data_IF_608288462156
#
_entry.id   IF_608288462156
#
_cell.length_a   1.000
_cell.length_b   1.000
_cell.length_c   1.000
_cell.angle_alpha   90.00
_cell.angle_beta   90.00
_cell.angle_gamma   90.00
#
_symmetry.space_group_name_H-M   'P 1'
#
loop_
_entity.id
_entity.type
_entity.pdbx_description
1 polymer ?
#
# COMPACT_ATOMS: atom_id res chain seq x y z
N UNK A 1 36.60 -14.81 -34.57
CA UNK A 1 37.01 -13.90 -35.86
C UNK A 1 35.85 -12.89 -35.82
N UNK A 2 35.89 -11.95 -36.83
CA UNK A 2 35.20 -11.01 -36.87
C UNK A 2 35.46 -9.58 -35.25
N UNK A 3 35.66 -8.89 -35.73
CA UNK A 3 35.80 -7.39 -34.91
C UNK A 3 35.53 -6.49 -35.85
N UNK A 4 34.68 -5.41 -34.92
CA UNK A 4 34.40 -4.16 -36.09
C UNK A 4 33.27 -3.26 -35.43
N UNK A 5 33.19 -2.18 -34.65
CA UNK A 5 34.34 -0.73 -34.71
C UNK A 5 33.72 0.18 -33.94
N UNK A 6 34.50 1.35 -33.29
CA UNK A 6 33.88 2.24 -32.93
C UNK A 6 34.04 3.61 -33.76
N UNK A 7 33.30 4.86 -33.74
CA UNK A 7 34.24 5.32 -33.90
C UNK A 7 33.03 6.85 -33.57
N UNK A 8 33.60 7.71 -33.11
CA UNK A 8 33.07 9.00 -32.57
C UNK A 8 32.76 10.10 -33.43
N UNK A 9 31.88 11.27 -32.71
CA UNK A 9 31.84 12.74 -33.27
C UNK A 9 31.02 13.34 -32.56
N UNK A 10 31.87 14.77 -32.24
CA UNK A 10 31.24 15.71 -31.37
C UNK A 10 31.08 17.00 -32.21
N UNK A 11 29.83 17.28 -31.64
CA UNK A 11 29.13 18.40 -32.30
C UNK A 11 28.31 19.25 -31.39
N UNK A 12 29.07 20.76 -31.37
CA UNK A 12 28.41 21.92 -30.66
C UNK A 12 27.58 22.94 -31.43
N UNK A 13 27.15 23.59 -30.98
CA UNK A 13 25.81 24.87 -31.23
C UNK A 13 24.41 24.46 -30.93
N UNK A 14 23.20 25.14 -30.79
CA UNK A 14 23.60 26.96 -30.37
C UNK A 14 22.10 27.36 -30.40
N UNK A 15 21.98 28.09 -29.64
CA UNK A 15 20.74 28.50 -28.76
C UNK A 15 19.61 29.56 -30.26
N UNK A 16 18.21 29.02 -30.01
CA UNK A 16 17.25 30.43 -29.63
C UNK A 16 16.16 30.12 -29.58
N UNK A 17 15.52 30.92 -29.44
CA UNK A 17 14.14 31.63 -29.31
C UNK A 17 12.63 30.68 -29.50
N UNK A 18 11.62 30.63 -28.44
CA UNK A 18 10.16 30.86 -28.55
C UNK A 18 9.27 30.91 -29.54
N UNK A 19 8.13 29.81 -29.90
CA UNK A 19 7.24 30.07 -30.46
C UNK A 19 5.40 29.13 -30.32
N UNK A 20 4.89 29.77 -30.10
CA UNK A 20 3.09 29.13 -29.91
C UNK A 20 3.13 28.14 -29.85
N UNK A 21 1.69 27.74 -29.44
CA UNK A 21 0.25 28.88 -28.92
C UNK A 21 -0.31 27.42 -28.47
N UNK A 22 -1.69 28.30 -27.33
CA UNK A 22 -2.52 27.53 -26.34
C UNK A 22 -3.73 27.33 -27.74
N UNK A 23 -4.57 26.38 -27.64
CA UNK A 23 -5.75 26.38 -28.43
C UNK A 23 -7.44 26.58 -27.58
N UNK A 24 -8.15 26.85 -28.12
CA UNK A 24 -9.37 27.69 -28.18
C UNK A 24 -10.34 26.25 -28.45
N UNK A 25 -11.33 26.68 -26.73
CA UNK A 25 -12.48 26.18 -26.79
C UNK A 25 -13.42 27.09 -26.46
N UNK A 26 -14.34 26.90 -27.40
CA UNK A 26 -16.09 28.30 -27.57
C UNK A 26 -17.21 28.29 -26.71
N UNK A 27 -17.74 28.52 -25.81
CA UNK A 27 -19.27 28.29 -25.66
C UNK A 27 -20.21 27.32 -25.44
N UNK A 28 -20.91 27.39 -24.66
CA UNK A 28 -21.72 28.39 -23.33
C UNK A 28 -22.03 27.43 -22.49
N UNK A 29 -23.14 27.94 -21.60
CA UNK A 29 -23.80 29.20 -21.09
C UNK A 29 -24.15 29.07 -19.44
N UNK A 30 -24.94 30.07 -19.34
CA UNK A 30 -26.19 29.86 -18.84
C UNK A 30 -26.73 30.02 -17.24
N UNK A 31 -26.20 30.75 -16.39
CA UNK A 31 -26.37 30.95 -15.16
C UNK A 31 -26.62 32.66 -14.77
N UNK A 32 -27.61 32.86 -14.66
CA UNK A 32 -28.11 34.65 -14.46
C UNK A 32 -28.17 34.81 -12.61
N UNK A 33 -26.67 35.33 -12.61
CA UNK A 33 -27.03 35.87 -10.93
C UNK A 33 -26.70 37.79 -11.15
N UNK A 34 -27.96 38.23 -10.62
CA UNK A 34 -28.18 39.39 -10.68
C UNK A 34 -27.18 40.19 -9.92
N UNK A 35 -25.86 40.78 -10.68
CA UNK A 35 -25.18 41.86 -10.16
C UNK A 35 -25.90 43.40 -10.04
N UNK A 36 -26.03 44.07 -9.49
CA UNK A 36 -26.40 45.06 -9.64
C UNK A 36 -25.40 46.50 -9.99
N UNK A 37 -25.99 46.99 -11.33
CA UNK A 37 -25.11 47.63 -12.29
C UNK A 37 -24.34 49.28 -11.49
N UNK A 38 -23.40 48.97 -10.35
CA UNK A 38 -22.79 50.37 -9.80
C UNK A 38 -22.30 50.41 -10.58
N UNK A 39 -22.34 51.78 -11.48
CA UNK A 39 -21.45 52.43 -12.54
C UNK A 39 -20.13 52.86 -11.87
N UNK A 40 -19.04 52.63 -11.39
CA UNK A 40 -17.97 53.54 -11.09
C UNK A 40 -17.10 53.92 -12.44
N UNK A 41 -17.17 54.88 -12.09
CA UNK A 41 -16.69 56.09 -13.50
C UNK A 41 -15.16 55.52 -13.52
N UNK A 42 -14.39 55.37 -14.58
CA UNK A 42 -12.95 55.19 -14.50
C UNK A 42 -12.28 56.69 -14.96
N UNK A 43 -12.20 56.64 -13.25
CA UNK A 43 -10.57 57.63 -12.59
C UNK A 43 -9.64 56.36 -13.23
N UNK A 44 -8.42 57.51 -13.85
CA UNK A 44 -7.01 56.17 -13.93
C UNK A 44 -6.60 56.74 -12.28
N UNK A 45 -6.80 56.11 -11.34
CA UNK A 45 -6.39 56.05 -10.60
C UNK A 45 -5.41 55.03 -10.17
N UNK A 46 -4.06 56.00 -9.85
CA UNK A 46 -2.68 54.86 -9.49
C UNK A 46 -3.05 53.82 -8.76
N UNK A 47 -3.40 52.54 -9.57
CA UNK A 47 -3.59 51.87 -8.36
C UNK A 47 -1.89 51.23 -7.65
N UNK A 48 -2.12 52.48 -5.97
CA UNK A 48 -1.06 51.79 -5.02
C UNK A 48 -1.54 50.23 -4.58
N UNK A 49 -1.08 49.32 -5.21
CA UNK A 49 -1.18 47.94 -4.60
C UNK A 49 -0.51 47.82 -3.19
N UNK A 50 -1.41 48.30 -1.85
CA UNK A 50 -1.12 47.86 -0.79
C UNK A 50 -1.02 46.91 -0.45
N UNK A 51 0.84 46.59 0.11
CA UNK A 51 0.89 45.12 0.74
C UNK A 51 -0.47 44.45 1.75
N UNK A 52 -0.91 43.73 1.58
CA UNK A 52 -1.69 43.16 1.71
C UNK A 52 -1.10 42.36 3.17
N UNK A 53 -1.64 42.79 4.38
CA UNK A 53 -1.06 42.71 5.32
C UNK A 53 -0.89 40.86 6.09
N UNK A 54 -0.16 40.23 6.45
CA UNK A 54 0.02 38.46 6.68
C UNK A 54 -0.76 38.69 7.45
N UNK A 55 -1.86 37.78 6.80
CA UNK A 55 -2.69 37.51 7.86
C UNK A 55 -2.82 36.85 9.13
N UNK A 56 -3.96 36.83 10.00
CA UNK A 56 -3.43 36.65 11.63
C UNK A 56 -3.21 34.49 12.18
N UNK A 57 -4.18 34.43 10.51
CA UNK A 57 -3.51 32.57 10.61
C UNK A 57 -2.29 32.26 10.49
N UNK A 58 -1.58 32.70 9.34
CA UNK A 58 -0.07 33.30 8.58
C UNK A 58 0.57 33.35 10.06
N UNK A 59 0.70 34.78 10.75
CA UNK A 59 0.81 34.96 12.27
C UNK A 59 1.25 33.87 13.17
N UNK A 60 0.30 32.98 12.94
CA UNK A 60 -0.38 31.88 14.20
C UNK A 60 0.72 30.41 13.87
N UNK A 61 1.16 30.51 12.52
CA UNK A 61 2.33 29.85 12.08
C UNK A 61 3.68 30.20 12.43
N UNK A 62 3.63 31.49 12.23
CA UNK A 62 5.02 31.82 12.31
C UNK A 62 5.79 32.00 13.67
N UNK A 63 5.39 32.83 14.57
CA UNK A 63 5.73 33.26 15.59
C UNK A 63 4.78 32.74 17.33
N UNK A 64 4.55 31.76 17.09
CA UNK A 64 3.76 31.04 18.56
C UNK A 64 4.96 30.02 19.06
N UNK A 65 5.92 30.10 19.99
CA UNK A 65 6.53 29.13 20.76
C UNK A 65 5.58 28.69 21.44
N UNK A 66 5.59 27.12 21.53
CA UNK A 66 4.75 26.34 22.16
C UNK A 66 4.78 26.41 24.26
N UNK A 67 3.60 26.57 23.91
CA UNK A 67 3.31 26.72 25.52
C UNK A 67 2.84 25.69 26.18
N UNK A 68 3.76 25.07 27.57
CA UNK A 68 3.23 23.63 27.67
C UNK A 68 1.68 23.87 28.61
N UNK A 69 1.11 25.06 28.48
CA UNK A 69 0.01 25.10 29.05
C UNK A 69 -1.32 25.35 28.35
N UNK A 70 -2.58 24.80 28.94
CA UNK A 70 -3.92 25.65 28.41
C UNK A 70 -4.15 24.98 26.88
N UNK A 71 -4.87 25.69 26.09
CA UNK A 71 -5.45 25.54 25.06
C UNK A 71 -3.78 25.40 23.73
N UNK A 72 -2.68 25.93 24.02
CA UNK A 72 -1.44 25.96 23.95
C UNK A 72 -1.35 24.60 23.13
N UNK A 73 -1.21 23.91 24.21
CA UNK A 73 -1.06 22.71 23.96
C UNK A 73 -1.82 21.42 23.35
N UNK A 74 -3.23 21.87 23.07
CA UNK A 74 -3.88 20.98 22.23
C UNK A 74 -3.97 21.17 20.88
N UNK A 75 -3.21 22.55 20.86
CA UNK A 75 -2.44 22.88 19.18
C UNK A 75 -1.10 21.75 18.93
N UNK A 76 -0.39 22.72 20.21
CA UNK A 76 0.84 21.06 19.70
C UNK A 76 0.79 19.70 19.95
N UNK A 77 -0.21 19.25 20.70
CA UNK A 77 -0.47 17.88 20.26
C UNK A 77 -0.73 17.23 19.15
N UNK A 78 -1.69 18.68 18.74
CA UNK A 78 -2.36 18.17 16.77
C UNK A 78 -1.31 18.27 16.40
N UNK A 79 -0.33 19.48 15.91
CA UNK A 79 0.53 19.76 15.01
C UNK A 79 1.55 18.27 15.38
N UNK A 80 1.76 17.97 16.70
CA UNK A 80 3.21 16.86 16.87
C UNK A 80 2.20 15.47 16.13
N UNK A 81 0.56 15.08 16.42
CA UNK A 81 -0.03 13.94 15.80
C UNK A 81 0.04 13.76 14.52
N UNK A 82 -0.18 15.03 13.95
CA UNK A 82 -0.17 14.89 12.23
C UNK A 82 1.37 14.60 11.82
N UNK A 83 2.46 14.97 12.58
CA UNK A 83 4.31 14.99 12.40
C UNK A 83 4.04 13.51 12.58
N UNK A 84 4.15 12.74 13.24
CA UNK A 84 4.29 11.68 14.05
C UNK A 84 3.12 10.51 12.67
N UNK A 85 2.07 11.29 12.43
CA UNK A 85 1.27 10.44 11.42
C UNK A 85 1.82 10.28 9.91
N UNK A 86 2.58 11.31 9.24
CA UNK A 86 3.50 11.17 8.26
C UNK A 86 4.58 10.50 8.63
N UNK A 87 5.42 10.67 9.63
CA UNK A 87 6.58 9.59 9.84
C UNK A 87 5.72 8.11 9.98
N UNK A 88 4.77 7.70 9.95
CA UNK A 88 4.71 6.85 10.31
C UNK A 88 4.13 6.07 8.92
N UNK A 89 3.63 7.13 8.03
CA UNK A 89 3.49 7.16 6.35
C UNK A 89 5.17 6.53 5.71
N UNK A 90 5.63 6.87 6.57
CA UNK A 90 7.65 7.12 5.96
C UNK A 90 7.80 6.08 5.70
N UNK A 91 8.16 5.68 7.53
CA UNK A 91 8.79 4.43 7.71
C UNK A 91 8.33 3.22 7.07
N UNK A 92 6.53 2.89 6.96
CA UNK A 92 5.92 2.09 6.31
C UNK A 92 6.33 1.61 4.83
N UNK A 93 6.51 3.18 4.46
CA UNK A 93 7.02 3.14 2.91
C UNK A 93 8.49 2.68 2.74
N UNK A 94 8.91 2.98 3.63
CA UNK A 94 10.71 2.83 3.72
C UNK A 94 11.03 1.54 4.34
N UNK A 95 10.07 0.67 4.51
CA UNK A 95 10.19 -0.76 4.90
C UNK A 95 9.93 -1.79 3.42
N UNK A 96 8.52 -1.28 3.30
CA UNK A 96 8.28 -1.78 2.00
C UNK A 96 9.02 -1.67 0.92
N UNK A 97 9.66 -0.48 0.72
CA UNK A 97 10.58 -0.57 -0.26
C UNK A 97 11.41 -1.49 0.07
N UNK A 98 12.29 -1.70 0.86
CA UNK A 98 13.51 -2.22 1.49
C UNK A 98 12.93 -4.08 1.02
N UNK A 99 11.62 -4.50 1.59
CA UNK A 99 11.05 -5.71 1.59
C UNK A 99 11.00 -5.90 -0.33
N UNK A 100 10.24 -4.92 -0.89
CA UNK A 100 10.48 -4.93 -2.45
C UNK A 100 11.95 -5.14 -3.09
N UNK A 101 12.89 -5.11 -2.67
CA UNK A 101 14.15 -4.95 -3.37
C UNK A 101 14.97 -6.71 -3.16
N UNK A 102 14.25 -7.58 -2.05
CA UNK A 102 14.78 -8.87 -2.00
C UNK A 102 13.80 -9.88 -3.47
N UNK A 103 12.86 -8.65 -3.89
CA UNK A 103 11.78 -9.67 -5.36
C UNK A 103 12.77 -9.42 -6.78
N UNK A 104 13.72 -8.10 -6.74
CA UNK A 104 14.94 -8.06 -7.52
C UNK A 104 16.68 -8.08 -7.04
N UNK A 105 16.93 -8.93 -6.24
CA UNK A 105 18.41 -8.35 -5.39
C UNK A 105 19.08 -8.45 -6.31
N UNK A 106 19.05 -8.42 -7.54
CA UNK A 106 20.26 -8.34 -8.87
C UNK A 106 20.23 -6.77 -10.01
N UNK A 107 19.12 -6.77 -9.62
CA UNK A 107 17.99 -5.04 -10.32
C UNK A 107 17.06 -5.96 -11.16
N UNK A 108 17.51 -6.95 -11.62
CA UNK A 108 16.20 -7.29 -12.64
C UNK A 108 15.66 -7.76 -12.24
N UNK A 109 14.31 -7.78 -12.62
CA UNK A 109 12.82 -7.55 -11.87
C UNK A 109 12.61 -8.89 -12.13
N UNK A 110 12.07 -10.09 -11.19
CA UNK A 110 11.51 -11.41 -11.44
C UNK A 110 10.28 -11.70 -11.53
N UNK A 111 9.54 -12.49 -12.55
CA UNK A 111 8.05 -13.03 -12.11
C UNK A 111 7.10 -12.76 -11.24
N UNK A 112 7.43 -12.67 -10.44
CA UNK A 112 6.56 -11.95 -8.67
C UNK A 112 6.62 -10.93 -9.05
N UNK A 113 6.99 -9.78 -9.48
CA UNK A 113 7.10 -8.63 -10.00
C UNK A 113 5.71 -8.02 -10.68
N UNK A 114 5.83 -9.16 -11.28
CA UNK A 114 4.58 -8.67 -12.73
C UNK A 114 3.44 -8.39 -12.80
N UNK A 115 3.09 -6.97 -12.76
CA UNK A 115 1.53 -6.32 -12.28
C UNK A 115 0.42 -6.52 -13.28
N UNK A 116 0.98 -6.86 -14.17
CA UNK A 116 -0.33 -7.26 -15.69
C UNK A 116 0.44 -8.36 -16.62
N UNK A 117 -0.63 -8.85 -17.34
CA UNK A 117 0.06 -9.96 -18.44
C UNK A 117 -0.19 -9.34 -19.94
N UNK A 118 -1.35 -8.47 -19.72
CA UNK A 118 -1.43 -7.63 -21.05
C UNK A 118 -1.14 -6.20 -20.75
N UNK A 119 -1.54 -5.97 -22.04
CA UNK A 119 -1.48 -4.33 -21.80
C UNK A 119 -2.62 -3.53 -21.70
N UNK A 120 -2.40 -2.35 -20.12
CA UNK A 120 -3.79 -1.87 -20.03
C UNK A 120 -3.88 -2.47 -18.28
N UNK A 121 -4.07 -3.95 -18.40
CA UNK A 121 -4.05 -4.54 -16.61
C UNK A 121 -3.02 -3.74 -16.07
N UNK A 122 -1.88 -3.29 -16.13
CA UNK A 122 -1.73 -2.85 -14.87
C UNK A 122 -2.06 -1.67 -14.15
N UNK A 123 -2.83 -0.65 -15.32
CA UNK A 123 -3.49 0.58 -14.69
C UNK A 123 -4.56 -0.04 -14.04
N UNK A 124 -5.02 -0.86 -14.26
CA UNK A 124 -7.02 -1.49 -13.56
C UNK A 124 -6.17 -2.13 -12.15
N UNK A 125 -4.70 -2.89 -12.27
CA UNK A 125 -4.55 -3.07 -11.00
C UNK A 125 -4.11 -2.38 -9.92
N UNK A 126 -3.85 -0.78 -10.65
CA UNK A 126 -3.48 0.63 -10.10
C UNK A 126 -4.69 0.60 -9.34
N UNK A 127 -6.12 1.08 -9.75
CA UNK A 127 -7.04 1.63 -9.62
C UNK A 127 -7.64 0.93 -8.60
N UNK A 128 -7.81 -0.62 -8.65
CA UNK A 128 -8.09 -1.87 -7.86
C UNK A 128 -7.21 -1.46 -6.75
N UNK A 129 -6.33 -1.60 -6.31
CA UNK A 129 -5.11 -1.31 -5.38
C UNK A 129 -5.39 0.68 -4.53
N UNK A 130 -5.83 1.38 -5.40
CA UNK A 130 -6.38 2.77 -4.40
C UNK A 130 -7.75 2.38 -4.10
N UNK A 131 -8.41 2.04 -4.75
CA UNK A 131 -9.64 1.88 -4.25
C UNK A 131 -9.74 0.89 -3.13
N UNK A 132 -9.06 -0.20 -3.04
CA UNK A 132 -8.74 -1.31 -1.86
C UNK A 132 -8.36 -0.48 -0.68
N UNK A 133 -7.30 0.72 -0.78
CA UNK A 133 -6.99 1.60 0.23
C UNK A 133 -7.57 2.97 0.37
N UNK A 134 -8.50 3.09 -0.20
CA UNK A 134 -9.53 3.83 0.17
C UNK A 134 -10.72 2.65 1.02
N UNK A 135 -11.03 1.84 0.80
CA UNK A 135 -11.93 0.73 1.41
C UNK A 135 -11.45 0.75 2.78
N UNK A 136 -10.37 0.37 3.02
CA UNK A 136 -9.56 0.29 4.03
C UNK A 136 -9.50 1.41 5.07
N UNK A 137 -9.72 2.63 4.74
CA UNK A 137 -10.06 4.14 5.91
C UNK A 137 -11.56 4.10 5.96
N UNK A 138 -12.49 3.29 4.91
CA UNK A 138 -13.95 3.01 6.24
C UNK A 138 -13.62 2.29 6.72
N UNK A 139 -12.96 1.51 7.09
CA UNK A 139 -13.47 0.22 8.05
C UNK A 139 -13.94 1.22 9.47
N UNK A 140 -14.64 0.55 10.70
CA UNK A 140 -15.22 0.90 11.11
C UNK A 140 -13.84 1.56 12.54
N UNK A 141 -14.23 1.87 13.72
CA UNK A 141 -13.21 2.31 14.58
C UNK A 141 -12.62 1.09 15.22
N UNK A 142 -13.76 0.05 15.98
CA UNK A 142 -13.89 -1.02 16.45
C UNK A 142 -12.46 -1.79 15.29
N UNK A 143 -12.83 -2.47 14.03
CA UNK A 143 -12.02 -2.89 13.40
C UNK A 143 -10.85 -2.04 12.70
N UNK A 144 -10.73 -0.92 12.74
CA UNK A 144 -9.15 -0.26 12.85
C UNK A 144 -8.32 -0.62 14.28
N UNK A 145 -9.16 -0.16 15.41
CA UNK A 145 -8.50 -0.56 17.02
C UNK A 145 -7.95 -2.17 16.69
N UNK A 146 -8.58 -3.17 16.60
CA UNK A 146 -8.22 -4.61 16.52
C UNK A 146 -7.04 -5.22 15.14
N UNK A 147 -7.47 -4.50 14.65
CA UNK A 147 -6.49 -4.66 13.33
C UNK A 147 -5.09 -3.82 13.70
N UNK A 148 -5.24 -2.21 14.32
CA UNK A 148 -3.52 -1.74 15.22
C UNK A 148 -3.07 -2.89 16.29
N UNK A 149 -4.09 -3.50 16.83
CA UNK A 149 -3.49 -4.25 18.36
C UNK A 149 -2.91 -5.95 17.25
N UNK A 150 -3.44 -6.45 16.37
CA UNK A 150 -3.21 -7.44 16.15
C UNK A 150 -2.10 -7.41 15.23
N UNK A 151 -1.83 -6.18 14.19
CA UNK A 151 -0.61 -6.52 13.49
C UNK A 151 0.68 -6.02 14.60
N UNK A 152 0.33 -5.62 15.49
CA UNK A 152 2.09 -5.44 16.77
C UNK A 152 1.29 -6.56 17.38
N UNK A 153 0.61 -7.39 17.47
CA UNK A 153 1.51 -8.93 17.83
C UNK A 153 2.24 -9.76 16.92
N UNK A 154 1.72 -9.56 15.74
CA UNK A 154 2.83 -10.39 14.83
C UNK A 154 3.95 -9.62 14.53
N UNK A 155 4.06 -8.38 14.86
CA UNK A 155 5.03 -7.75 14.20
C UNK A 155 5.83 -7.72 15.50
N UNK A 156 5.71 -7.70 16.88
CA UNK A 156 6.82 -8.21 17.82
C UNK A 156 7.43 -9.46 18.02
N UNK A 157 6.21 -10.51 17.29
CA UNK A 157 7.03 -12.12 16.99
C UNK A 157 8.26 -12.02 16.35
N UNK A 158 7.56 -11.35 15.19
CA UNK A 158 8.53 -11.37 13.85
C UNK A 158 9.81 -10.29 14.01
N UNK A 159 9.91 -9.47 15.51
CA UNK A 159 11.24 -8.57 16.13
C UNK A 159 12.32 -9.41 16.71
N UNK A 160 11.66 -10.98 16.85
CA UNK A 160 12.44 -11.78 17.38
C UNK A 160 13.56 -10.60 18.69
N UNK A 161 12.76 -10.24 19.62
CA UNK A 161 13.65 -9.76 20.68
C UNK A 161 14.39 -8.54 20.20
N UNK A 162 14.30 -7.90 19.26
CA UNK A 162 15.17 -6.54 19.30
C UNK A 162 14.01 -5.50 19.95
N UNK A 163 14.81 -5.12 20.88
CA UNK A 163 14.09 -4.45 21.58
C UNK A 163 13.66 -3.00 20.49
N UNK A 164 14.36 -2.09 19.78
CA UNK A 164 14.63 -1.27 18.82
C UNK A 164 13.52 -1.98 18.14
N UNK A 165 13.21 -2.67 17.27
CA UNK A 165 12.20 -3.05 16.28
C UNK A 165 10.38 -2.93 17.17
N UNK A 166 10.67 -3.23 18.40
CA UNK A 166 9.22 -3.62 19.45
C UNK A 166 8.94 -2.39 19.44
N UNK A 167 10.11 -1.53 19.96
CA UNK A 167 9.73 -0.12 20.34
C UNK A 167 9.38 0.77 19.00
N UNK A 168 9.64 0.17 17.90
CA UNK A 168 8.65 1.44 16.72
C UNK A 168 7.86 0.55 16.28
N UNK A 169 7.27 -0.53 16.49
CA UNK A 169 6.29 -1.33 15.91
C UNK A 169 4.82 -1.02 16.87
N UNK A 170 5.26 -0.65 18.29
CA UNK A 170 4.38 -0.46 19.68
C UNK A 170 3.88 1.05 18.78
N UNK A 171 4.86 2.16 18.43
CA UNK A 171 4.63 3.48 18.37
C UNK A 171 3.82 3.76 17.14
N UNK A 172 4.72 3.03 15.91
CA UNK A 172 4.51 3.18 14.49
C UNK A 172 3.28 2.30 13.55
N UNK A 173 1.89 2.07 13.92
CA UNK A 173 1.13 1.40 13.83
C UNK A 173 0.86 0.96 12.32
N UNK A 174 1.14 1.86 11.37
CA UNK A 174 1.36 1.67 9.62
C UNK A 174 2.30 1.21 9.36
N UNK A 175 4.02 1.17 10.57
CA UNK A 175 4.99 0.47 9.88
C UNK A 175 4.45 -0.75 10.70
N UNK A 176 3.92 -1.71 11.53
CA UNK A 176 3.73 -2.33 12.45
C UNK A 176 3.13 -3.38 11.26
N UNK A 177 1.96 -2.88 10.53
CA UNK A 177 1.10 -3.58 9.41
C UNK A 177 2.19 -3.99 8.16
N UNK A 178 2.67 -2.71 7.59
CA UNK A 178 3.91 -2.49 6.68
C UNK A 178 5.05 -3.90 6.40
N UNK A 179 5.45 -3.73 7.53
CA UNK A 179 6.59 -4.69 8.42
C UNK A 179 6.02 -5.86 8.06
N UNK A 180 5.14 -6.73 8.77
CA UNK A 180 4.02 -7.73 8.62
C UNK A 180 4.07 -8.62 7.29
N UNK A 181 3.22 -7.41 6.19
CA UNK A 181 2.96 -7.54 5.30
C UNK A 181 4.03 -7.57 4.42
N UNK A 182 5.27 -6.66 4.37
CA UNK A 182 6.39 -6.96 4.07
C UNK A 182 7.64 -8.12 3.80
N UNK A 183 7.49 -8.80 4.81
CA UNK A 183 8.10 -9.77 5.13
C UNK A 183 7.48 -10.94 4.66
N UNK A 184 6.00 -10.99 4.96
CA UNK A 184 5.38 -12.33 3.97
C UNK A 184 5.62 -12.00 2.47
N UNK A 185 5.45 -10.88 2.03
CA UNK A 185 5.69 -10.74 0.52
C UNK A 185 7.39 -11.35 -0.02
N UNK A 186 8.53 -10.50 0.82
CA UNK A 186 9.25 -11.23 0.71
C UNK A 186 9.84 -12.22 0.81
N UNK A 187 9.54 -13.28 1.66
CA UNK A 187 9.68 -14.47 2.11
C UNK A 187 8.66 -15.49 1.41
N UNK A 188 7.91 -14.54 0.46
CA UNK A 188 6.41 -15.27 -0.35
C UNK A 188 5.92 -16.68 0.82
N UNK A 189 5.71 -16.54 2.13
CA UNK A 189 5.04 -17.07 2.92
C UNK A 189 3.41 -16.76 2.87
N UNK A 190 2.81 -15.68 1.34
CA UNK A 190 1.59 -15.68 1.37
C UNK A 190 0.64 -16.84 0.70
N UNK A 191 -0.10 -17.10 0.52
CA UNK A 191 -1.25 -18.12 -0.34
C UNK A 191 -1.30 -17.78 -1.92
N UNK A 192 -0.81 -16.60 -2.38
CA UNK A 192 -0.77 -16.65 -3.52
C UNK A 192 0.29 -16.76 -4.00
N UNK A 193 1.27 -17.65 -3.32
CA UNK A 193 2.57 -17.75 -4.10
C UNK A 193 2.70 -19.74 -3.13
N UNK A 194 2.32 -20.05 -2.57
CA UNK A 194 2.33 -21.40 -2.42
C UNK A 194 1.27 -22.08 -3.10
N UNK A 195 1.73 -23.12 -4.16
CA UNK A 195 1.07 -24.06 -4.91
C UNK A 195 1.38 -25.84 -3.96
N UNK A 196 0.12 -25.98 -3.88
CA UNK A 196 -0.34 -27.44 -3.39
C UNK A 196 0.58 -28.30 -4.17
N UNK A 197 0.81 -29.32 -3.30
CA UNK A 197 1.52 -30.33 -4.24
C UNK A 197 0.75 -31.89 -4.30
N UNK A 198 -0.34 -32.26 -3.43
CA UNK A 198 -1.04 -33.23 -3.34
C UNK A 198 -2.59 -32.51 -3.33
N UNK A 199 -3.83 -33.59 -3.74
CA UNK A 199 -4.66 -33.12 -4.04
C UNK A 199 -5.30 -33.28 -2.46
N UNK A 200 -4.99 -33.38 -1.21
CA UNK A 200 -5.25 -33.66 0.22
C UNK A 200 -4.92 -32.23 0.47
N UNK A 201 -3.88 -31.92 0.27
CA UNK A 201 -3.18 -30.00 0.56
C UNK A 201 -3.89 -29.52 0.05
N UNK A 202 -4.19 -29.51 -1.07
CA UNK A 202 -5.17 -28.26 -2.31
C UNK A 202 -6.43 -28.36 -1.19
N UNK A 203 -7.63 -29.90 -1.11
CA UNK A 203 -8.63 -29.86 -0.24
C UNK A 203 -8.26 -28.56 1.48
N UNK A 204 -6.95 -29.26 2.15
CA UNK A 204 -6.88 -28.46 3.29
C UNK A 204 -6.76 -26.90 3.45
N UNK A 205 -5.78 -26.41 2.68
CA UNK A 205 -5.92 -24.97 1.87
C UNK A 205 -6.96 -24.54 1.42
N UNK A 206 -7.75 -24.95 0.62
CA UNK A 206 -9.41 -24.25 0.48
C UNK A 206 -10.17 -24.46 1.35
N UNK A 207 -10.16 -25.48 2.62
CA UNK A 207 -10.89 -25.36 3.65
C UNK A 207 -10.07 -24.46 4.66
N UNK A 208 -9.10 -24.04 4.67
CA UNK A 208 -9.03 -22.64 5.68
C UNK A 208 -9.05 -21.46 5.05
N UNK A 209 -9.15 -21.64 3.63
CA UNK A 209 -9.41 -20.16 2.74
C UNK A 209 -10.78 -20.08 3.11
N UNK A 210 -11.57 -21.64 3.13
CA UNK A 210 -13.11 -21.12 3.82
C UNK A 210 -13.29 -20.06 4.96
N UNK A 211 -12.64 -20.28 5.89
CA UNK A 211 -12.45 -20.21 7.65
C UNK A 211 -12.16 -18.88 7.46
N UNK A 212 -10.99 -18.50 6.70
CA UNK A 212 -10.98 -17.31 6.52
C UNK A 212 -11.83 -16.05 5.65
N UNK A 213 -12.11 -16.23 4.90
CA UNK A 213 -13.61 -15.81 4.11
C UNK A 213 -14.82 -15.56 5.28
N UNK A 214 -15.07 -16.79 5.88
CA UNK A 214 -16.18 -16.07 7.14
C UNK A 214 -15.91 -15.22 7.50
N UNK A 215 -14.54 -14.93 8.36
CA UNK A 215 -14.40 -13.73 8.91
C UNK A 215 -15.45 -12.14 8.14
N UNK A 216 -14.66 -12.46 7.13
CA UNK A 216 -14.87 -11.48 5.88
C UNK A 216 -16.80 -10.62 5.77
N UNK A 217 -17.60 -12.06 6.19
CA UNK A 217 -19.34 -11.60 6.48
C UNK A 217 -19.52 -12.34 7.27
N UNK A 218 -18.81 -11.95 8.77
CA UNK A 218 -19.55 -12.14 10.21
C UNK A 218 -20.77 -12.54 10.42
N UNK A 219 -21.62 -11.77 10.37
CA UNK A 219 -23.18 -11.99 10.40
C UNK A 219 -24.19 -12.34 8.97
N UNK A 220 -23.49 -13.24 8.11
CA UNK A 220 -24.06 -13.69 6.84
C UNK A 220 -23.91 -11.82 6.12
N UNK A 221 -23.77 -10.88 6.42
CA UNK A 221 -23.61 -10.03 5.42
C UNK A 221 -22.02 -9.42 5.70
N UNK A 222 -21.71 -9.42 3.91
CA UNK A 222 -20.19 -9.12 2.99
C UNK A 222 -19.95 -7.35 3.76
N UNK A 223 -18.42 -8.13 4.02
CA UNK A 223 -17.73 -6.45 4.73
C UNK A 223 -17.41 -5.86 3.33
N UNK A 224 -16.97 -4.67 3.63
CA UNK A 224 -16.55 -3.64 2.47
C UNK A 224 -14.78 -4.18 2.26
N UNK A 225 -14.26 -5.54 2.92
CA UNK A 225 -13.44 -5.44 2.50
C UNK A 225 -12.99 -6.47 1.77
N UNK A 226 -13.73 -7.53 1.78
CA UNK A 226 -13.71 -8.70 0.99
C UNK A 226 -14.22 -8.24 -0.99
N UNK A 227 -13.89 -7.37 -1.23
CA UNK A 227 -14.63 -6.96 -2.63
C UNK A 227 -13.91 -7.08 -3.69
N UNK A 228 -14.23 -7.95 -4.83
CA UNK A 228 -13.57 -8.17 -6.14
C UNK A 228 -13.55 -7.03 -7.61
N UNK A 229 -14.44 -6.44 -7.11
CA UNK A 229 -14.73 -5.14 -8.60
C UNK A 229 -15.42 -4.10 -7.88
N UNK A 230 -15.61 -3.01 -8.40
CA UNK A 230 -16.50 -1.76 -7.83
C UNK A 230 -16.95 -1.05 -9.43
N UNK A 231 -16.78 -1.51 -10.24
CA UNK A 231 -17.60 -0.97 -11.81
C UNK A 231 -17.15 -2.67 -12.57
N UNK A 232 -18.34 -1.75 -13.60
CA UNK A 232 -18.71 -3.45 -14.47
C UNK A 232 -17.56 -3.77 -14.98
N UNK A 233 -17.80 -5.43 -15.39
CA UNK A 233 -16.05 -5.98 -15.66
C UNK A 233 -14.90 -6.10 -14.94
N UNK A 234 -14.78 -5.39 -13.54
CA UNK A 234 -13.43 -5.03 -12.69
C UNK A 234 -13.49 -6.95 -12.40
N UNK A 235 -14.84 -7.22 -11.32
CA UNK A 235 -14.41 -8.95 -11.09
C UNK A 235 -13.81 -10.08 -12.32
N UNK A 236 -14.16 -9.68 -13.54
CA UNK A 236 -13.56 -10.57 -14.14
C UNK A 236 -11.53 -10.45 -14.00
N UNK A 237 -11.43 -8.82 -14.69
CA UNK A 237 -10.38 -8.56 -14.41
C UNK A 237 -9.53 -9.02 -13.59
N UNK A 238 -10.14 -8.87 -12.30
CA UNK A 238 -9.46 -9.13 -11.04
C UNK A 238 -9.20 -11.38 -10.76
N UNK A 239 -10.46 -11.98 -11.30
CA UNK A 239 -10.24 -13.06 -11.55
C UNK A 239 -8.88 -13.50 -12.62
N UNK A 240 -9.33 -13.03 -13.79
CA UNK A 240 -8.15 -12.98 -14.86
C UNK A 240 -6.74 -12.92 -14.23
N UNK A 241 -6.70 -11.58 -13.82
CA UNK A 241 -5.11 -11.70 -13.33
C UNK A 241 -4.89 -12.14 -12.24
N UNK A 242 -5.33 -13.15 -11.11
CA UNK A 242 -5.47 -13.79 -10.29
C UNK A 242 -4.89 -15.57 -10.80
N UNK A 243 -5.69 -16.20 -11.96
CA UNK A 243 -4.76 -17.29 -12.57
C UNK A 243 -3.53 -16.59 -13.37
N UNK A 244 -3.47 -15.81 -13.59
CA UNK A 244 -1.99 -14.88 -14.30
C UNK A 244 -0.93 -15.50 -13.00
N UNK A 245 -0.98 -14.95 -11.80
CA UNK A 245 -0.51 -14.98 -10.82
C UNK A 245 -0.23 -16.21 -10.07
N UNK A 246 -0.86 -17.62 -10.33
CA UNK A 246 -1.53 -18.92 -10.06
C UNK A 246 -0.10 -19.10 -11.10
N UNK A 247 -0.52 -19.25 -12.34
CA UNK A 247 0.68 -19.56 -13.25
C UNK A 247 1.88 -19.39 -12.93
N UNK A 248 2.43 -18.25 -12.50
CA UNK A 248 3.75 -17.92 -12.29
C UNK A 248 4.10 -18.50 -11.14
N UNK A 249 3.34 -18.77 -10.03
CA UNK A 249 3.69 -19.33 -8.52
C UNK A 249 4.17 -21.06 -8.87
N UNK A 250 3.82 -21.33 -10.08
CA UNK A 250 3.94 -22.40 -10.30
C UNK A 250 5.34 -22.72 -11.10
N UNK A 251 6.02 -21.47 -11.61
CA UNK A 251 7.19 -21.24 -12.53
C UNK A 251 8.35 -20.96 -11.59
N UNK A 252 8.67 -21.22 -10.62
CA UNK A 252 9.62 -20.84 -9.95
C UNK A 252 10.83 -21.50 -10.22
N UNK A 253 12.16 -21.48 -9.39
CA UNK A 253 12.97 -22.57 -9.54
C UNK A 253 12.65 -23.64 -8.15
N UNK A 254 13.22 -24.72 -7.97
CA UNK A 254 13.25 -25.56 -7.27
C UNK A 254 13.84 -25.22 -5.88
N UNK A 255 15.09 -24.58 -5.80
CA UNK A 255 15.27 -23.28 -4.44
C UNK A 255 14.57 -22.80 -3.97
N UNK A 256 13.83 -21.65 -4.91
CA UNK A 256 12.67 -21.08 -4.37
C UNK A 256 11.26 -21.63 -3.94
N UNK A 257 11.18 -22.85 -4.14
CA UNK A 257 10.26 -23.88 -3.81
C UNK A 257 10.25 -24.20 -2.54
N UNK A 258 11.20 -24.88 -2.72
CA UNK A 258 12.21 -25.43 -0.88
C UNK A 258 12.18 -24.75 0.35
N UNK A 259 12.76 -22.99 -0.44
CA UNK A 259 12.76 -21.99 0.37
C UNK A 259 11.24 -21.62 0.95
N UNK A 260 10.58 -21.40 0.14
CA UNK A 260 9.06 -21.06 0.30
C UNK A 260 8.65 -22.37 1.18
N UNK A 261 8.79 -23.62 1.41
CA UNK A 261 7.81 -24.38 1.97
C UNK A 261 8.90 -24.23 3.27
N UNK A 262 9.60 -23.90 3.94
CA UNK A 262 10.21 -23.79 5.17
C UNK A 262 10.41 -22.57 5.92
N UNK A 263 10.11 -21.58 5.00
CA UNK A 263 9.67 -20.03 5.46
C UNK A 263 8.14 -20.07 5.93
N UNK A 264 7.45 -21.00 4.91
CA UNK A 264 5.85 -20.84 4.85
C UNK A 264 5.45 -21.60 6.73
N UNK A 265 6.08 -22.71 6.88
CA UNK A 265 5.71 -23.86 7.74
C UNK A 265 5.96 -23.13 8.96
N UNK A 266 7.39 -22.39 8.94
CA UNK A 266 8.20 -21.38 10.24
C UNK A 266 7.38 -20.41 10.34
N UNK A 267 6.73 -19.21 9.41
CA UNK A 267 6.11 -18.44 9.72
C UNK A 267 4.44 -18.99 10.31
N UNK A 268 4.04 -19.89 10.17
CA UNK A 268 2.71 -20.59 10.70
C UNK A 268 2.71 -21.11 11.53
N UNK A 269 4.25 -21.99 12.20
CA UNK A 269 4.80 -22.35 13.82
C UNK A 269 4.43 -21.08 14.23
N UNK A 270 5.46 -20.07 14.35
CA UNK A 270 6.09 -18.95 15.13
C UNK A 270 4.71 -17.64 15.09
N UNK A 271 3.85 -18.14 14.43
CA UNK A 271 3.02 -16.63 14.56
C UNK A 271 1.19 -17.32 15.06
N UNK A 272 0.97 -18.46 14.51
CA UNK A 272 -0.41 -19.33 14.94
C UNK A 272 -0.22 -20.19 15.87
N UNK A 273 0.59 -21.61 15.23
CA UNK A 273 0.42 -22.85 16.17
C UNK A 273 0.64 -22.49 17.62
N UNK A 274 1.54 -21.65 18.54
CA UNK A 274 1.53 -21.23 19.69
C UNK A 274 1.72 -21.94 20.53
N UNK A 275 2.74 -23.19 20.04
CA UNK A 275 3.08 -24.55 21.00
C UNK A 275 1.86 -25.70 20.84
N UNK A 276 1.29 -25.51 20.12
CA UNK A 276 0.49 -26.31 19.70
C UNK A 276 0.76 -27.46 19.16
N UNK A 277 1.59 -28.79 19.48
CA UNK A 277 1.95 -29.95 18.89
C UNK A 277 1.08 -30.83 17.57
N UNK A 278 -0.01 -30.23 17.78
CA UNK A 278 -1.12 -30.57 16.19
C UNK A 278 -1.09 -30.07 15.07
N UNK A 279 -1.21 -28.60 15.37
CA UNK A 279 -0.86 -27.60 14.51
C UNK A 279 0.23 -27.53 13.74
N UNK A 280 1.52 -27.58 14.36
CA UNK A 280 3.21 -27.55 14.20
C UNK A 280 3.28 -28.76 12.96
N UNK A 281 2.57 -30.31 13.36
CA UNK A 281 2.84 -30.93 12.45
C UNK A 281 1.88 -30.96 11.43
N UNK A 282 0.46 -30.45 11.28
CA UNK A 282 -0.03 -29.84 10.04
C UNK A 282 0.58 -28.78 9.28
N UNK A 283 1.37 -27.62 9.71
CA UNK A 283 2.06 -26.46 9.22
C UNK A 283 3.42 -27.50 8.46
N UNK A 284 3.90 -28.44 9.22
CA UNK A 284 5.05 -28.69 8.62
C UNK A 284 4.82 -30.11 7.43
N UNK A 285 4.02 -30.64 8.08
CA UNK A 285 3.42 -31.54 6.60
C UNK A 285 2.55 -30.95 5.34
N UNK A 286 2.40 -29.70 5.70
CA UNK A 286 1.49 -29.07 4.70
C UNK A 286 1.57 -27.86 4.23
N UNK A 287 2.91 -27.31 4.00
CA UNK A 287 3.36 -26.20 3.44
C UNK A 287 2.68 -25.17 2.80
N UNK A 288 1.85 -25.47 1.83
CA UNK A 288 -0.03 -24.36 1.35
C UNK A 288 -0.28 -24.41 2.19
N UNK A 289 -0.93 -24.94 3.00
CA UNK A 289 -1.98 -24.88 4.46
C UNK A 289 -1.24 -23.58 5.72
N UNK A 290 0.34 -23.70 5.37
CA UNK A 290 0.95 -22.95 6.21
C UNK A 290 1.08 -21.77 5.65
N UNK A 291 1.01 -21.68 4.83
CA UNK A 291 0.76 -19.85 4.03
C UNK A 291 -0.33 -19.63 3.83
N UNK A 292 -1.72 -20.68 3.92
CA UNK A 292 -2.74 -20.34 4.25
C UNK A 292 -3.18 -19.21 5.17
N UNK A 293 -2.75 -19.99 6.21
CA UNK A 293 -2.58 -18.63 7.70
C UNK A 293 -2.76 -17.39 7.66
N UNK A 294 -3.68 -16.44 8.18
CA UNK A 294 -3.34 -15.05 7.58
C UNK A 294 -4.04 -14.61 8.85
N UNK A 295 -3.05 -13.41 9.62
CA UNK A 295 -4.11 -12.61 10.54
C UNK A 295 -5.31 -12.35 10.67
N UNK A 296 -6.01 -12.23 11.69
CA UNK A 296 -7.51 -12.49 12.15
C UNK A 296 -7.60 -10.50 11.18
N UNK A 297 -7.20 -9.70 10.97
CA UNK A 297 -7.55 -8.46 10.94
C UNK A 297 -7.79 -8.25 9.36
N UNK A 298 -7.24 -8.63 8.41
CA UNK A 298 -7.18 -8.17 6.95
C UNK A 298 -9.05 -8.81 6.15
N UNK A 299 -9.74 -9.88 6.72
CA UNK A 299 -10.79 -9.72 6.74
C UNK A 299 -11.20 -9.60 4.72
N UNK A 300 -10.95 -10.46 4.69
CA UNK A 300 -10.97 -11.17 3.38
C UNK A 300 -12.15 -12.09 2.86
#
# INVERSE_FOLDING_TARGET
MASAAFIGGVGSLGSTLNGAQVASAKYADGAICKSSRNVQRSTVGIVMVSPSPASASMRRMQNKVPKMTGFSTKLVKKSAGKTLDKADEFFARSVTMQYKAYAAPYGTYTPQCTEGSVKGAAFEKRAMALSAAFRSKQKSPGQKAFEKFEMRKMAVIAAAGCDHEEKMFLKYPKLAKAYVLGSAEAMRTCQRYAVPETIAEEYMAAALDKVNKMRGAPNGVYSSSCVEGNAKGQAEQARVAALATAYRSAMKSTSQFEAEKFASSKYARDMFAHGCNHEEKIFNKYPAVAAGMRSVSYGY
#
